data_IF_872074523868
#
_entry.id   IF_872074523868
#
_cell.length_a   1.000
_cell.length_b   1.000
_cell.length_c   1.000
_cell.angle_alpha   90.00
_cell.angle_beta   90.00
_cell.angle_gamma   90.00
#
_symmetry.space_group_name_H-M   'P 1'
#
loop_
_entity.id
_entity.type
_entity.pdbx_description
1 polymer ?
#
# COMPACT_ATOMS: atom_id res chain seq x y z
N UNK A 1 1.31 1.31 -29.15
CA UNK A 1 1.01 0.19 -27.96
C UNK A 1 1.31 1.06 -26.47
N UNK A 2 -0.66 1.01 -25.99
CA UNK A 2 -0.69 1.89 -24.41
C UNK A 2 0.47 1.28 -23.66
N UNK A 3 0.86 2.03 -22.49
CA UNK A 3 1.43 1.41 -21.22
C UNK A 3 -0.15 1.17 -20.32
N UNK A 4 0.32 0.22 -19.48
CA UNK A 4 -0.73 0.20 -18.63
C UNK A 4 -1.20 1.41 -17.90
N UNK A 5 -2.33 1.35 -17.24
CA UNK A 5 -2.63 2.40 -16.70
C UNK A 5 -2.51 3.13 -15.46
N UNK A 6 -1.41 2.30 -14.64
CA UNK A 6 -1.92 2.19 -13.52
C UNK A 6 -0.26 2.74 -13.08
N UNK A 7 0.08 3.14 -11.55
CA UNK A 7 1.60 3.11 -11.47
C UNK A 7 1.62 2.65 -10.13
N UNK A 8 2.90 2.48 -9.75
CA UNK A 8 3.16 1.96 -8.13
C UNK A 8 4.11 2.47 -7.66
N UNK A 9 3.80 2.89 -6.51
CA UNK A 9 5.42 3.43 -5.39
C UNK A 9 4.88 2.68 -4.23
N UNK A 10 6.22 2.76 -3.91
CA UNK A 10 6.77 1.44 -2.46
C UNK A 10 7.10 3.07 -1.38
N UNK A 11 5.91 2.85 -0.85
CA UNK A 11 5.74 3.63 0.29
C UNK A 11 6.82 3.63 1.89
N UNK A 12 6.96 2.35 1.92
CA UNK A 12 7.77 1.72 2.86
C UNK A 12 7.92 0.40 2.94
N UNK A 13 9.37 0.01 3.39
CA UNK A 13 9.19 -1.39 3.58
C UNK A 13 9.72 -1.92 4.94
N UNK A 14 9.40 -3.07 5.75
CA UNK A 14 9.73 -3.30 7.03
C UNK A 14 11.44 -4.80 7.06
N UNK A 15 12.26 -3.95 7.88
CA UNK A 15 13.16 -5.53 7.84
C UNK A 15 12.72 -6.81 7.60
N UNK A 16 11.61 -7.62 8.03
CA UNK A 16 10.95 -8.63 7.09
C UNK A 16 10.94 -8.97 6.15
N UNK A 17 10.60 -7.90 5.22
CA UNK A 17 10.46 -7.98 3.80
C UNK A 17 8.71 -7.43 3.55
N UNK A 18 8.19 -6.94 4.71
CA UNK A 18 6.64 -6.20 4.72
C UNK A 18 6.75 -5.01 4.00
N UNK A 19 6.18 -4.66 2.86
CA UNK A 19 6.36 -3.41 2.36
C UNK A 19 4.88 -3.02 1.57
N UNK A 20 4.70 -1.51 1.68
CA UNK A 20 3.45 -1.08 1.04
C UNK A 20 3.45 -0.35 -0.16
N UNK A 21 2.80 -0.46 -0.73
CA UNK A 21 2.62 -0.53 -2.09
C UNK A 21 1.39 0.61 -2.69
N UNK A 22 1.51 1.83 -3.25
CA UNK A 22 0.48 2.33 -3.44
C UNK A 22 0.46 2.59 -5.05
N UNK A 23 -0.94 2.23 -5.67
CA UNK A 23 -1.30 1.51 -6.66
C UNK A 23 -1.97 2.86 -6.99
N UNK A 24 -2.00 3.49 -8.20
CA UNK A 24 -3.15 4.29 -8.62
C UNK A 24 -3.56 3.64 -9.94
N UNK A 25 -4.92 3.85 -10.15
CA UNK A 25 -5.33 3.55 -10.95
C UNK A 25 -6.41 4.17 -11.73
N UNK A 26 -6.79 3.76 -12.87
CA UNK A 26 -7.87 4.72 -13.99
C UNK A 26 -9.11 4.39 -13.00
N UNK A 27 -9.40 3.44 -12.62
CA UNK A 27 -11.19 3.21 -12.45
C UNK A 27 -11.44 3.68 -11.11
N UNK A 28 -12.50 4.20 -10.99
CA UNK A 28 -12.75 4.66 -9.09
C UNK A 28 -13.12 3.69 -8.11
N UNK A 29 -12.83 3.55 -6.85
CA UNK A 29 -11.79 4.40 -6.03
C UNK A 29 -9.83 4.14 -7.04
N UNK A 30 -9.14 5.41 -7.16
CA UNK A 30 -8.37 5.47 -8.19
C UNK A 30 -7.22 4.63 -7.24
N UNK A 31 -6.83 5.55 -5.68
CA UNK A 31 -5.77 4.53 -5.08
C UNK A 31 -5.74 3.80 -4.38
N UNK A 32 -4.92 2.41 -4.51
CA UNK A 32 -5.28 1.40 -4.08
C UNK A 32 -3.92 1.34 -2.95
N UNK A 33 -4.70 0.72 -1.16
CA UNK A 33 -2.95 0.77 -0.83
C UNK A 33 -2.64 -1.07 -0.27
N UNK A 34 -1.64 -1.50 -0.70
CA UNK A 34 -1.28 -3.03 -0.51
C UNK A 34 -0.30 -3.33 0.56
N UNK A 35 -0.21 -3.76 1.48
CA UNK A 35 0.99 -4.29 2.05
C UNK A 35 1.36 -6.07 1.94
N UNK A 36 2.05 -5.90 1.08
CA UNK A 36 2.41 -7.30 0.57
C UNK A 36 3.92 -7.95 1.56
N UNK A 37 3.47 -9.06 1.62
CA UNK A 37 5.02 -9.66 1.92
C UNK A 37 5.47 -11.10 1.11
N UNK A 38 6.66 -11.11 0.20
CA UNK A 38 6.47 -11.94 -0.70
C UNK A 38 5.26 -12.11 -1.50
N UNK A 39 4.93 -13.23 -1.69
CA UNK A 39 3.51 -12.85 -2.57
C UNK A 39 2.41 -13.32 -2.48
N UNK A 40 2.73 -12.57 -0.64
CA UNK A 40 1.40 -12.68 0.00
C UNK A 40 0.36 -11.29 -0.04
N UNK A 41 -0.55 -10.81 0.07
CA UNK A 41 -1.30 -9.66 0.55
C UNK A 41 -1.66 -9.75 1.55
N UNK A 42 -1.18 -8.86 2.59
CA UNK A 42 -1.59 -8.90 3.81
C UNK A 42 -2.94 -8.11 4.16
N UNK A 43 -2.86 -7.22 3.40
CA UNK A 43 -3.60 -5.70 3.83
C UNK A 43 -3.92 -5.30 1.77
N UNK A 44 -5.64 -4.83 1.90
CA UNK A 44 -6.16 -4.12 0.60
C UNK A 44 -6.74 -3.14 1.44
N UNK A 45 -6.69 -2.04 0.79
CA UNK A 45 -7.70 -1.20 0.76
C UNK A 45 -7.70 -0.05 -0.91
N UNK A 46 -8.87 0.49 -1.01
CA UNK A 46 -9.01 1.05 -2.02
C UNK A 46 -9.34 2.83 -1.48
N UNK A 47 -9.33 3.71 -2.13
CA UNK A 47 -9.18 5.14 -1.09
C UNK A 47 -9.59 6.23 -2.21
N UNK A 48 -10.18 7.01 -1.96
CA UNK A 48 -10.98 8.15 -3.49
C UNK A 48 -9.32 9.03 -3.66
N UNK A 49 -8.88 9.40 -2.44
CA UNK A 49 -7.54 10.71 -2.42
C UNK A 49 -6.41 9.96 -2.52
N UNK A 50 -4.88 10.42 -2.74
CA UNK A 50 -4.14 10.02 -2.57
C UNK A 50 -3.80 10.20 -1.10
N UNK A 51 -3.82 11.47 -0.30
CA UNK A 51 -3.62 12.11 0.63
C UNK A 51 -4.33 10.56 1.91
N UNK A 52 -5.71 10.56 1.79
CA UNK A 52 -6.41 9.57 2.17
C UNK A 52 -5.07 7.88 2.48
N UNK A 53 -4.88 7.66 1.35
CA UNK A 53 -4.28 6.77 1.27
C UNK A 53 -2.93 6.26 1.73
N UNK A 54 -2.45 7.87 1.79
CA UNK A 54 -1.16 8.14 2.55
C UNK A 54 -0.89 7.70 3.97
N UNK A 55 -2.16 8.58 4.64
CA UNK A 55 -2.46 8.43 5.78
C UNK A 55 -2.89 6.70 6.30
N UNK A 56 -3.38 6.27 5.35
CA UNK A 56 -3.79 4.53 5.95
C UNK A 56 -2.67 3.87 6.16
N UNK A 57 -2.02 4.12 4.95
CA UNK A 57 -0.44 3.27 4.84
C UNK A 57 0.37 3.33 6.62
N UNK A 58 0.33 5.04 6.40
CA UNK A 58 1.10 5.12 7.79
C UNK A 58 0.86 5.07 9.18
N UNK A 59 -0.68 4.72 9.09
CA UNK A 59 -1.46 3.69 10.48
C UNK A 59 -0.92 2.48 10.38
N UNK A 60 -1.19 1.66 9.28
CA UNK A 60 -0.91 0.37 8.82
C UNK A 60 0.88 0.24 9.37
N UNK A 61 1.29 1.22 8.94
CA UNK A 61 3.26 0.67 9.28
C UNK A 61 3.14 0.92 10.81
N UNK A 62 2.64 2.13 11.37
CA UNK A 62 2.43 2.10 13.17
C UNK A 62 2.15 0.85 13.63
N UNK A 63 1.03 -0.02 13.05
CA UNK A 63 0.21 -0.84 13.79
C UNK A 63 1.13 -2.29 13.21
N UNK A 64 1.82 -2.56 12.19
CA UNK A 64 2.89 -3.46 12.12
C UNK A 64 3.68 -3.51 13.03
N UNK A 65 4.43 -2.11 12.79
CA UNK A 65 5.66 -2.10 14.00
C UNK A 65 5.44 -2.19 15.39
N UNK A 66 4.18 -1.88 15.70
CA UNK A 66 4.10 -2.45 16.79
C UNK A 66 3.42 -3.55 17.91
N UNK A 67 3.09 -4.75 16.32
CA UNK A 67 2.72 -6.12 16.34
C UNK A 67 4.04 -6.57 16.49
N UNK A 68 4.73 -6.59 15.37
CA UNK A 68 5.91 -7.56 15.53
C UNK A 68 7.09 -7.13 16.32
N UNK A 69 6.60 -5.88 17.27
CA UNK A 69 7.47 -5.58 18.99
C UNK A 69 6.94 -6.43 20.02
N UNK A 70 5.97 -6.81 20.13
CA UNK A 70 5.47 -7.28 20.60
C UNK A 70 5.69 -9.31 20.89
#
# INVERSE_FOLDING_TARGET
>A
MAAPSFQVQRLWTMDDGTACLLVEREDAPKFEICVVRGDQVLRQNRLYARGSAQMLAETWRSNLAHISKG
#
